data_IF_325237242660
#
_entry.id   IF_325237242660
#
_cell.length_a   1.000
_cell.length_b   1.000
_cell.length_c   1.000
_cell.angle_alpha   90.00
_cell.angle_beta   90.00
_cell.angle_gamma   90.00
#
_symmetry.space_group_name_H-M   'P 1'
#
loop_
_entity.id
_entity.type
_entity.pdbx_description
1 polymer ?
#
# COMPACT_ATOMS: atom_id res chain seq x y z
N UNK A 1 -24.58 -19.45 13.49
CA UNK A 1 -25.76 -19.29 13.46
C UNK A 1 -26.77 -18.20 12.85
N UNK A 2 -27.90 -17.63 12.55
CA UNK A 2 -28.19 -16.15 12.29
C UNK A 2 -29.24 -15.31 13.37
N UNK A 3 -29.39 -14.79 13.54
CA UNK A 3 -29.96 -13.58 14.07
C UNK A 3 -30.22 -12.20 13.49
N UNK A 4 -31.41 -12.42 13.14
CA UNK A 4 -32.41 -10.94 12.50
C UNK A 4 -32.97 -9.87 13.76
N UNK A 5 -32.92 -8.81 13.56
CA UNK A 5 -33.24 -8.00 14.51
C UNK A 5 -32.10 -8.02 15.61
N UNK A 6 -30.71 -7.43 15.10
CA UNK A 6 -29.27 -7.63 16.33
C UNK A 6 -29.71 -6.63 17.20
N UNK A 7 -29.76 -5.28 16.84
CA UNK A 7 -30.35 -4.31 16.99
C UNK A 7 -31.08 -3.81 17.90
N UNK A 8 -31.85 -4.75 18.01
CA UNK A 8 -33.20 -4.92 19.25
C UNK A 8 -33.26 -5.28 20.22
N UNK A 9 -33.60 -5.01 21.52
CA UNK A 9 -33.71 -5.48 23.01
C UNK A 9 -35.35 -6.14 22.66
N UNK A 10 -34.94 -7.53 23.19
CA UNK A 10 -36.52 -8.41 23.35
C UNK A 10 -37.26 -8.15 24.27
N UNK A 11 -38.53 -8.32 24.61
CA UNK A 11 -39.40 -7.88 25.37
C UNK A 11 -39.36 -8.13 27.31
N UNK A 12 -38.26 -9.32 27.00
CA UNK A 12 -37.95 -9.96 28.54
C UNK A 12 -36.47 -8.55 28.53
N UNK A 13 -36.00 -8.02 27.88
CA UNK A 13 -35.12 -6.69 28.46
C UNK A 13 -33.80 -7.14 27.95
N UNK A 14 -33.49 -8.36 27.09
CA UNK A 14 -32.34 -8.82 26.85
C UNK A 14 -31.66 -8.91 25.23
N UNK A 15 -31.00 -7.91 25.41
CA UNK A 15 -30.18 -7.90 24.01
C UNK A 15 -30.20 -8.72 23.45
N UNK A 16 -30.83 -8.68 22.00
CA UNK A 16 -30.50 -9.84 21.14
C UNK A 16 -29.28 -10.44 20.55
N UNK A 17 -28.60 -9.22 20.65
CA UNK A 17 -26.58 -9.10 20.60
C UNK A 17 -25.95 -10.37 21.61
N UNK A 18 -26.63 -9.52 23.29
CA UNK A 18 -26.28 -10.68 24.28
C UNK A 18 -26.28 -12.04 24.36
N UNK A 19 -27.21 -11.90 23.81
CA UNK A 19 -28.44 -13.59 23.52
C UNK A 19 -27.11 -14.29 22.98
N UNK A 20 -27.35 -13.67 21.68
CA UNK A 20 -26.30 -14.78 20.42
C UNK A 20 -25.10 -14.65 21.09
N UNK A 21 -24.32 -13.91 22.01
CA UNK A 21 -22.73 -14.06 22.36
C UNK A 21 -23.22 -15.08 23.16
N UNK A 22 -24.20 -14.73 24.33
CA UNK A 22 -24.16 -16.41 25.38
C UNK A 22 -24.20 -17.91 24.58
N UNK A 23 -24.69 -17.63 23.33
CA UNK A 23 -25.28 -19.04 22.83
C UNK A 23 -23.96 -19.27 21.83
N UNK A 24 -23.22 -18.70 21.51
CA UNK A 24 -21.76 -18.56 20.91
C UNK A 24 -20.62 -19.39 22.05
N UNK A 25 -20.71 -18.56 23.13
CA UNK A 25 -20.02 -18.76 24.10
C UNK A 25 -20.50 -20.39 25.02
N UNK A 26 -21.45 -20.55 24.83
CA UNK A 26 -22.14 -22.23 25.47
C UNK A 26 -21.96 -23.12 24.95
N UNK A 27 -21.77 -22.84 23.82
CA UNK A 27 -22.12 -24.09 22.41
C UNK A 27 -20.85 -24.07 21.45
N UNK A 28 -20.63 -25.40 21.55
CA UNK A 28 -19.18 -25.44 20.69
C UNK A 28 -19.68 -25.87 19.98
N UNK A 29 -20.54 -26.16 19.01
CA UNK A 29 -21.29 -26.63 17.97
C UNK A 29 -21.30 -25.19 16.95
N UNK A 30 -21.61 -23.85 17.81
CA UNK A 30 -21.99 -22.99 16.99
C UNK A 30 -20.28 -22.33 16.98
N UNK A 31 -19.52 -22.17 16.34
CA UNK A 31 -18.46 -21.35 16.26
C UNK A 31 -18.48 -19.94 16.02
N UNK A 32 -19.75 -19.52 15.03
CA UNK A 32 -19.77 -18.20 15.14
C UNK A 32 -21.22 -17.78 14.86
N UNK A 33 -22.12 -16.32 15.35
CA UNK A 33 -23.31 -16.30 14.42
C UNK A 33 -23.55 -15.22 13.92
N UNK A 34 -24.40 -14.53 12.97
CA UNK A 34 -24.33 -13.58 12.13
C UNK A 34 -25.38 -12.88 12.93
N UNK A 35 -25.12 -11.32 13.34
CA UNK A 35 -26.52 -10.57 13.28
C UNK A 35 -26.68 -9.92 11.99
N UNK A 36 -27.98 -9.42 11.94
CA UNK A 36 -28.34 -8.74 10.99
C UNK A 36 -29.38 -7.45 11.23
N UNK A 37 -28.86 -6.22 11.72
CA UNK A 37 -29.50 -5.03 12.04
C UNK A 37 -30.91 -4.82 11.02
N UNK A 38 -31.66 -4.21 11.92
CA UNK A 38 -33.13 -4.64 10.79
C UNK A 38 -33.42 -3.98 9.17
N UNK A 39 -32.34 -3.12 9.52
CA UNK A 39 -32.43 -2.04 7.62
C UNK A 39 -31.51 -3.01 7.22
N UNK A 40 -30.63 -4.08 7.89
CA UNK A 40 -29.38 -3.90 7.54
C UNK A 40 -30.20 -5.50 6.15
N UNK A 41 -29.12 -6.07 5.24
CA UNK A 41 -29.42 -7.20 4.74
C UNK A 41 -27.82 -8.24 4.32
N UNK A 42 -27.71 -9.24 4.79
CA UNK A 42 -26.53 -10.14 4.65
C UNK A 42 -27.27 -10.71 3.38
N UNK A 43 -26.71 -10.30 2.20
CA UNK A 43 -27.10 -11.36 0.27
C UNK A 43 -25.87 -11.95 0.84
N UNK A 44 -26.36 -13.38 0.32
CA UNK A 44 -25.61 -14.53 -0.19
C UNK A 44 -25.97 -15.14 -1.40
N UNK A 45 -25.20 -15.72 -2.43
CA UNK A 45 -25.17 -15.94 -3.56
C UNK A 45 -23.39 -16.70 -3.56
N UNK A 46 -24.08 -18.27 -3.33
CA UNK A 46 -23.07 -19.38 -3.95
C UNK A 46 -22.27 -19.28 -2.37
N UNK A 47 -20.98 -19.19 -2.83
CA UNK A 47 -19.98 -19.18 -1.57
C UNK A 47 -19.36 -17.77 -1.27
N UNK A 48 -20.56 -16.76 -2.00
CA UNK A 48 -19.92 -14.85 -1.69
C UNK A 48 -20.98 -14.56 -1.11
N UNK A 49 -20.85 -13.69 0.16
CA UNK A 49 -21.94 -12.82 0.58
C UNK A 49 -21.88 -11.39 0.62
N UNK A 50 -22.77 -10.47 0.57
CA UNK A 50 -22.36 -8.89 0.54
C UNK A 50 -23.28 -8.57 1.56
N UNK A 51 -22.60 -7.47 2.46
CA UNK A 51 -23.57 -6.58 3.11
C UNK A 51 -24.44 -5.58 2.33
N UNK A 52 -25.44 -5.37 2.78
CA UNK A 52 -25.91 -3.95 2.51
C UNK A 52 -26.99 -3.43 3.61
N UNK A 53 -27.00 -2.03 3.31
CA UNK A 53 -27.53 -1.15 4.21
C UNK A 53 -28.43 -0.63 3.65
N UNK A 54 -29.51 -0.52 3.98
CA UNK A 54 -30.68 0.55 3.76
C UNK A 54 -30.89 1.84 3.97
N UNK A 55 -30.67 1.81 5.26
CA UNK A 55 -29.97 3.56 5.52
C UNK A 55 -29.04 4.20 5.46
N UNK A 56 -27.70 3.25 5.46
CA UNK A 56 -26.89 3.43 5.15
C UNK A 56 -25.59 2.99 6.69
N UNK A 57 -26.29 3.52 7.58
CA UNK A 57 -25.97 3.21 9.37
C UNK A 57 -25.99 1.64 9.14
N UNK A 58 -26.92 0.79 8.67
CA UNK A 58 -27.39 -0.13 9.77
C UNK A 58 -26.09 -1.20 9.17
N UNK A 59 -26.43 -2.47 9.67
CA UNK A 59 -25.13 -3.51 9.36
C UNK A 59 -25.25 -4.64 9.84
N UNK A 60 -24.72 -5.03 9.34
CA UNK A 60 -24.32 -7.22 9.72
C UNK A 60 -23.14 -7.46 10.71
N UNK A 61 -23.16 -7.97 12.23
CA UNK A 61 -21.96 -8.04 12.93
C UNK A 61 -22.29 -9.74 12.99
N UNK A 62 -20.88 -10.14 13.35
CA UNK A 62 -20.32 -11.31 13.12
C UNK A 62 -19.88 -11.42 14.71
N UNK A 63 -20.55 -12.24 15.48
CA UNK A 63 -20.18 -12.78 16.84
C UNK A 63 -19.27 -14.27 16.72
N UNK A 64 -18.02 -13.89 17.17
CA UNK A 64 -17.37 -15.11 17.44
C UNK A 64 -16.81 -15.51 19.07
N UNK A 65 -16.28 -16.44 18.61
CA UNK A 65 -15.55 -17.12 19.91
C UNK A 65 -14.14 -17.13 19.66
N UNK A 66 -12.82 -16.33 20.52
CA UNK A 66 -11.77 -16.46 19.85
C UNK A 66 -11.53 -18.22 20.68
N UNK A 67 -10.90 -18.71 19.88
CA UNK A 67 -10.30 -20.05 20.24
C UNK A 67 -9.07 -20.08 21.54
N UNK A 68 -8.48 -18.97 21.94
CA UNK A 68 -7.01 -19.06 22.14
C UNK A 68 -7.37 -18.14 23.61
N UNK A 69 -8.18 -17.76 24.06
CA UNK A 69 -8.94 -16.82 25.09
C UNK A 69 -9.66 -17.07 25.64
N UNK A 70 -11.05 -17.81 24.97
CA UNK A 70 -12.56 -17.98 25.09
C UNK A 70 -13.21 -16.50 24.90
N UNK A 71 -12.62 -15.58 24.78
CA UNK A 71 -13.43 -14.40 24.95
C UNK A 71 -14.49 -14.37 23.89
N UNK A 72 -15.38 -13.20 23.35
CA UNK A 72 -16.64 -13.27 22.62
C UNK A 72 -16.21 -12.05 22.21
N UNK A 73 -16.44 -11.55 20.89
CA UNK A 73 -15.79 -10.61 19.99
C UNK A 73 -16.99 -10.48 19.10
N UNK A 74 -18.03 -9.02 19.21
CA UNK A 74 -18.80 -8.85 18.12
C UNK A 74 -18.03 -7.40 17.08
N UNK A 75 -18.06 -7.94 15.95
CA UNK A 75 -17.77 -7.50 14.88
C UNK A 75 -18.52 -6.99 13.58
N UNK A 76 -19.18 -5.12 13.29
CA UNK A 76 -19.38 -5.17 12.54
C UNK A 76 -18.98 -5.36 11.06
N UNK A 77 -19.56 -5.67 10.03
CA UNK A 77 -19.36 -6.07 8.82
C UNK A 77 -19.47 -4.65 8.01
N UNK A 78 -18.74 -3.76 7.45
CA UNK A 78 -19.02 -2.91 6.81
C UNK A 78 -19.74 -3.10 5.08
N UNK A 79 -20.18 -2.63 4.75
CA UNK A 79 -21.00 -2.20 3.64
C UNK A 79 -19.85 -2.98 2.41
N UNK A 80 -20.29 -3.81 1.74
CA UNK A 80 -19.04 -4.90 0.72
C UNK A 80 -19.81 -3.86 -0.38
N UNK A 81 -19.22 -3.12 -0.93
CA UNK A 81 -19.25 -2.82 -2.71
C UNK A 81 -19.50 -4.11 -3.98
N UNK A 82 -18.57 -5.56 -3.35
CA UNK A 82 -18.37 -6.30 -4.28
C UNK A 82 -18.52 -7.59 -3.23
N UNK A 83 -19.23 -8.45 -3.62
CA UNK A 83 -19.14 -9.81 -2.74
C UNK A 83 -18.24 -10.43 -2.35
N UNK A 84 -17.90 -10.87 -1.36
CA UNK A 84 -16.60 -11.46 -0.79
C UNK A 84 -16.97 -13.08 -0.24
N UNK A 85 -15.74 -13.94 -0.22
CA UNK A 85 -15.97 -15.17 -0.07
C UNK A 85 -16.66 -15.43 1.42
N UNK A 86 -17.65 -16.42 2.06
CA UNK A 86 -17.98 -16.45 3.24
C UNK A 86 -16.70 -16.98 4.45
N UNK A 87 -15.91 -17.63 3.86
CA UNK A 87 -15.14 -18.27 4.56
C UNK A 87 -14.18 -16.62 5.41
N UNK A 88 -13.76 -15.99 4.34
CA UNK A 88 -13.15 -14.63 4.90
C UNK A 88 -14.23 -13.94 5.71
N UNK A 89 -15.45 -13.65 5.73
CA UNK A 89 -16.34 -13.22 6.47
C UNK A 89 -15.83 -13.78 8.21
N UNK A 90 -16.20 -14.84 7.72
CA UNK A 90 -15.98 -15.74 9.28
C UNK A 90 -14.38 -14.88 10.10
N UNK A 91 -13.22 -15.12 9.49
CA UNK A 91 -12.07 -14.51 9.71
C UNK A 91 -11.57 -13.49 10.37
N UNK A 92 -12.51 -12.48 9.92
CA UNK A 92 -13.23 -11.01 10.43
C UNK A 92 -13.24 -11.29 12.06
N UNK A 93 -13.73 -12.36 12.46
CA UNK A 93 -13.71 -12.60 14.07
C UNK A 93 -12.44 -12.30 14.79
N UNK A 94 -10.93 -12.43 14.51
CA UNK A 94 -10.00 -12.46 15.01
C UNK A 94 -9.33 -10.70 15.43
N UNK A 95 -10.09 -9.58 16.05
CA UNK A 95 -9.45 -8.32 16.07
C UNK A 95 -7.58 -8.18 16.52
N UNK A 96 -7.48 -7.75 15.63
CA UNK A 96 -6.34 -6.88 16.21
C UNK A 96 -6.20 -6.33 17.57
N UNK A 97 -5.13 -6.61 18.17
CA UNK A 97 -5.64 -6.28 19.73
C UNK A 97 -4.53 -4.92 19.87
N UNK A 98 -4.60 -3.85 20.60
CA UNK A 98 -3.54 -2.94 21.05
C UNK A 98 -2.06 -3.06 21.42
N UNK A 99 -2.31 -4.85 21.62
CA UNK A 99 -1.08 -5.85 22.35
C UNK A 99 0.02 -5.66 20.17
N UNK A 100 -0.79 -5.54 19.13
CA UNK A 100 -0.51 -5.62 17.99
C UNK A 100 0.17 -4.47 17.27
N UNK A 101 -0.04 -3.16 17.98
CA UNK A 101 0.29 -1.43 17.85
C UNK A 101 1.89 -1.57 18.72
N UNK A 102 2.03 -1.79 19.78
CA UNK A 102 2.58 -1.79 20.44
C UNK A 102 3.96 -2.72 19.99
N UNK A 103 3.48 -3.94 19.02
CA UNK A 103 4.59 -4.75 18.24
C UNK A 103 5.13 -4.32 17.39
N UNK A 104 4.69 -3.50 16.51
CA UNK A 104 4.80 -2.53 15.19
C UNK A 104 5.92 -1.50 15.82
N UNK A 105 5.16 -0.90 16.88
CA UNK A 105 6.51 0.43 17.04
C UNK A 105 7.87 0.32 17.41
N UNK A 106 8.17 -1.07 18.24
CA UNK A 106 9.09 -1.79 18.51
C UNK A 106 10.00 -2.03 16.93
N UNK A 107 9.46 -2.19 15.72
CA UNK A 107 9.56 -2.32 14.35
C UNK A 107 10.18 -1.01 13.77
N UNK A 108 9.63 0.14 14.22
CA UNK A 108 9.97 0.97 13.10
C UNK A 108 11.31 1.32 12.51
N UNK A 109 12.41 1.56 13.34
CA UNK A 109 13.67 1.42 12.96
C UNK A 109 14.20 0.25 12.30
N UNK A 110 13.55 -0.56 12.31
CA UNK A 110 13.93 -1.74 11.25
C UNK A 110 15.01 -1.57 9.72
N UNK A 111 16.06 -1.71 9.23
CA UNK A 111 16.74 -1.06 8.41
C UNK A 111 15.62 -2.05 7.29
N UNK A 112 14.64 -2.13 6.04
CA UNK A 112 14.53 -3.03 5.08
C UNK A 112 15.15 -2.84 3.79
N UNK A 113 16.36 -1.80 3.84
CA UNK A 113 17.37 -1.73 3.09
C UNK A 113 18.50 -2.76 3.01
N UNK A 114 19.04 -2.82 1.85
CA UNK A 114 20.06 -4.12 1.73
C UNK A 114 21.13 -3.83 0.85
N UNK A 115 22.83 -3.40 1.12
CA UNK A 115 23.72 -3.35 0.70
C UNK A 115 24.02 -2.37 -0.37
N UNK A 116 25.18 -1.62 -0.30
CA UNK A 116 25.47 -0.08 -1.32
C UNK A 116 25.47 -0.59 -2.87
N UNK A 117 25.43 -2.39 -2.84
CA UNK A 117 25.68 -2.27 -4.45
C UNK A 117 25.05 -2.44 -5.68
N UNK A 118 23.65 -1.75 -4.66
CA UNK A 118 22.34 -1.96 -5.61
C UNK A 118 22.70 0.00 -6.33
N UNK A 119 23.31 0.88 -5.74
CA UNK A 119 23.09 2.32 -6.22
C UNK A 119 23.83 2.51 -7.42
N UNK A 120 25.20 1.54 -7.72
CA UNK A 120 25.43 1.85 -8.89
C UNK A 120 24.82 1.47 -10.04
N UNK A 121 23.89 0.92 -10.10
CA UNK A 121 22.97 0.66 -11.32
C UNK A 121 22.16 1.67 -11.18
N UNK A 122 21.05 2.67 -10.51
CA UNK A 122 20.50 3.63 -11.03
C UNK A 122 21.92 4.67 -11.62
N UNK A 123 22.89 4.92 -11.04
CA UNK A 123 23.75 5.54 -11.22
C UNK A 123 24.79 5.39 -12.90
N UNK A 124 24.72 4.03 -13.02
CA UNK A 124 25.69 3.45 -14.22
C UNK A 124 24.83 4.15 -15.40
N UNK A 125 23.31 3.68 -15.32
CA UNK A 125 22.26 4.49 -16.50
C UNK A 125 22.34 5.84 -16.63
N UNK A 126 22.84 6.79 -15.81
CA UNK A 126 22.96 8.07 -15.67
C UNK A 126 24.40 8.44 -16.35
N UNK A 127 25.37 7.88 -16.30
CA UNK A 127 26.33 8.03 -16.62
C UNK A 127 26.70 7.37 -18.41
N UNK A 128 25.69 6.09 -18.34
CA UNK A 128 25.61 5.76 -19.40
C UNK A 128 25.02 6.61 -20.75
N UNK A 129 23.73 7.21 -20.21
CA UNK A 129 22.89 8.37 -21.21
C UNK A 129 23.41 9.59 -21.50
N UNK A 130 25.03 9.99 -21.28
CA UNK A 130 25.28 10.82 -20.99
C UNK A 130 26.48 10.90 -21.71
N UNK A 131 27.22 9.62 -22.43
CA UNK A 131 28.19 9.16 -22.97
C UNK A 131 27.67 9.32 -24.70
N UNK A 132 26.51 9.73 -25.06
CA UNK A 132 25.76 9.29 -26.36
C UNK A 132 25.95 10.51 -27.26
N UNK A 133 26.61 11.37 -27.27
CA UNK A 133 26.86 12.42 -28.12
C UNK A 133 28.29 12.84 -28.43
N UNK A 134 28.47 11.76 -28.91
CA UNK A 134 30.09 11.93 -29.90
C UNK A 134 30.39 10.82 -30.72
N UNK A 135 30.28 10.88 -32.36
CA UNK A 135 30.30 9.82 -33.33
C UNK A 135 32.08 9.35 -33.65
N UNK A 136 31.77 7.55 -33.90
CA UNK A 136 33.04 7.13 -34.78
C UNK A 136 32.72 5.59 -34.75
N UNK A 137 32.71 4.85 -36.10
CA UNK A 137 32.40 3.63 -36.23
C UNK A 137 33.32 2.85 -35.94
N UNK A 138 32.79 1.40 -35.67
CA UNK A 138 33.55 0.31 -35.39
C UNK A 138 32.57 -0.86 -35.54
N UNK A 139 32.54 -1.63 -36.43
CA UNK A 139 32.21 -3.14 -36.59
C UNK A 139 32.28 -4.05 -35.09
N UNK A 140 31.41 -4.46 -34.53
CA UNK A 140 30.98 -5.79 -33.88
C UNK A 140 29.48 -5.90 -33.84
N UNK A 141 29.31 -7.18 -33.94
CA UNK A 141 27.91 -8.13 -33.94
C UNK A 141 27.72 -8.04 -32.24
N UNK A 142 26.97 -7.13 -32.01
CA UNK A 142 26.49 -7.11 -30.52
C UNK A 142 25.03 -7.15 -30.61
N UNK A 143 24.72 -8.87 -30.54
CA UNK A 143 22.89 -9.22 -30.82
C UNK A 143 22.41 -7.79 -29.20
N UNK A 144 22.35 -7.06 -29.00
CA UNK A 144 22.29 -6.24 -27.92
C UNK A 144 20.65 -6.10 -27.20
N UNK A 145 20.91 -7.34 -25.90
CA UNK A 145 19.90 -7.20 -25.13
C UNK A 145 20.01 -5.45 -24.56
N UNK A 146 19.15 -4.92 -24.73
CA UNK A 146 18.74 -3.66 -24.02
C UNK A 146 18.34 -3.96 -22.50
N UNK A 147 19.87 -3.64 -21.54
CA UNK A 147 19.37 -4.32 -20.34
C UNK A 147 18.17 -3.52 -19.36
N UNK A 148 17.71 -4.05 -18.34
CA UNK A 148 16.79 -4.13 -18.20
C UNK A 148 16.76 -3.04 -17.23
N UNK A 149 15.86 -2.13 -17.39
CA UNK A 149 15.33 -0.97 -16.86
C UNK A 149 14.19 -0.65 -15.50
N UNK A 150 14.73 0.07 -13.94
CA UNK A 150 13.45 -0.36 -13.26
C UNK A 150 12.49 0.88 -13.73
N UNK A 151 11.05 -0.10 -13.22
CA UNK A 151 9.54 0.67 -13.84
C UNK A 151 9.40 0.54 -12.52
N UNK A 152 8.90 1.93 -12.19
CA UNK A 152 7.56 2.29 -11.01
C UNK A 152 6.76 2.88 -10.93
N UNK A 153 5.57 2.46 -10.86
CA UNK A 153 4.15 3.25 -10.98
C UNK A 153 3.63 3.98 -9.51
N UNK A 154 3.82 4.88 -8.75
CA UNK A 154 4.21 5.00 -7.56
C UNK A 154 2.44 5.84 -7.34
N UNK A 155 1.54 5.48 -6.57
CA UNK A 155 0.30 6.26 -6.48
C UNK A 155 -0.29 7.14 -5.36
N UNK A 156 -0.74 8.36 -5.66
CA UNK A 156 -0.91 8.44 -3.96
C UNK A 156 -1.59 7.71 -3.12
N UNK A 157 -2.87 7.80 -3.74
CA UNK A 157 -4.05 6.30 -3.45
C UNK A 157 -4.24 5.46 -4.24
N UNK A 158 -4.56 4.16 -3.66
CA UNK A 158 -4.67 2.61 -4.31
C UNK A 158 -6.21 3.26 -5.48
N UNK A 159 -7.02 4.09 -5.23
CA UNK A 159 -7.90 4.52 -6.29
C UNK A 159 -7.26 5.07 -7.74
N UNK A 160 -6.18 5.67 -7.23
CA UNK A 160 -5.58 6.33 -8.76
C UNK A 160 -5.11 5.40 -9.47
N UNK A 161 -4.17 4.34 -9.20
CA UNK A 161 -4.16 2.82 -10.14
C UNK A 161 -5.32 2.54 -11.01
N UNK A 162 -7.12 2.93 -10.38
CA UNK A 162 -8.71 2.69 -11.13
C UNK A 162 -8.64 3.85 -12.33
N UNK A 163 -7.51 5.00 -11.78
CA UNK A 163 -8.03 5.70 -13.39
C UNK A 163 -7.42 5.53 -14.19
N UNK A 164 -7.64 5.73 -15.63
CA UNK A 164 -7.50 5.37 -17.12
C UNK A 164 -5.96 5.98 -17.21
N UNK A 165 -5.70 7.16 -17.22
CA UNK A 165 -4.55 7.61 -16.79
C UNK A 165 -3.38 7.27 -16.33
N UNK A 166 -3.50 6.50 -14.89
CA UNK A 166 -2.53 5.83 -14.65
C UNK A 166 -2.49 4.32 -14.92
N UNK A 167 -3.57 3.58 -15.06
CA UNK A 167 -3.15 2.46 -14.97
C UNK A 167 -3.09 2.28 -16.71
N UNK A 168 -3.34 2.48 -17.57
CA UNK A 168 -2.82 3.12 -19.01
C UNK A 168 -1.13 2.92 -18.45
N UNK A 169 -0.91 3.86 -17.88
CA UNK A 169 0.67 3.89 -17.60
C UNK A 169 1.48 2.45 -17.50
N UNK A 170 0.66 1.88 -16.42
CA UNK A 170 1.19 0.73 -16.16
C UNK A 170 1.48 -0.34 -16.77
N UNK A 171 0.09 -0.37 -18.27
CA UNK A 171 0.29 -1.50 -19.14
C UNK A 171 1.23 -0.79 -20.18
N UNK A 172 1.48 0.27 -20.77
CA UNK A 172 2.30 0.91 -21.63
C UNK A 172 3.93 0.64 -20.95
N UNK A 173 4.45 0.68 -19.75
CA UNK A 173 5.40 0.21 -19.30
C UNK A 173 6.00 -1.00 -19.05
N UNK A 174 4.77 -2.02 -19.19
CA UNK A 174 5.07 -3.41 -19.08
C UNK A 174 5.53 -3.89 -20.99
N UNK A 175 4.63 -3.53 -21.63
CA UNK A 175 5.05 -3.61 -22.92
C UNK A 175 4.11 -4.41 -23.84
N UNK A 176 3.29 -4.80 -23.14
CA UNK A 176 2.08 -6.01 -23.03
C UNK A 176 0.83 -5.51 -23.53
N UNK A 177 -0.20 -5.36 -23.99
CA UNK A 177 -1.86 -5.47 -23.82
C UNK A 177 -2.69 -6.00 -22.55
N UNK A 178 -2.12 -7.15 -22.30
CA UNK A 178 -2.31 -7.97 -21.08
C UNK A 178 -1.32 -8.62 -20.56
N UNK A 179 -0.50 -7.86 -19.52
CA UNK A 179 0.50 -8.13 -18.84
C UNK A 179 0.36 -9.24 -17.90
N UNK A 180 0.98 -10.13 -17.38
CA UNK A 180 0.52 -10.67 -16.44
C UNK A 180 0.84 -10.29 -14.97
N UNK A 181 0.08 -9.82 -14.28
CA UNK A 181 0.10 -9.32 -12.93
C UNK A 181 0.11 -10.13 -11.22
N UNK A 182 0.90 -9.99 -10.70
CA UNK A 182 1.22 -10.83 -9.54
C UNK A 182 0.82 -9.62 -8.33
N UNK A 183 -0.78 -9.50 -7.80
CA UNK A 183 -1.02 -9.00 -6.77
C UNK A 183 -0.62 -9.19 -5.52
N UNK A 184 -0.01 -8.57 -4.60
CA UNK A 184 0.55 -8.54 -3.34
C UNK A 184 -0.05 -8.03 -2.28
N UNK A 185 -1.07 -8.71 -1.88
CA UNK A 185 -2.26 -8.28 -0.70
C UNK A 185 -1.77 -7.52 0.52
N UNK A 186 -0.42 -7.86 0.87
CA UNK A 186 0.53 -7.80 2.36
C UNK A 186 -0.07 -6.67 3.18
N UNK A 187 -0.33 -5.49 2.42
CA UNK A 187 -0.68 -4.34 3.47
C UNK A 187 -2.16 -4.53 3.71
N UNK A 188 -3.07 -4.80 3.15
CA UNK A 188 -4.34 -4.69 3.19
C UNK A 188 -4.66 -6.20 4.01
N UNK A 189 -3.51 -6.72 4.29
CA UNK A 189 -3.60 -8.37 5.06
C UNK A 189 -4.35 -9.06 4.68
N UNK A 190 -4.05 -9.30 3.22
CA UNK A 190 -4.42 -10.33 1.99
C UNK A 190 -5.73 -10.49 1.99
N UNK A 191 -6.70 -9.85 2.46
CA UNK A 191 -8.25 -9.24 2.19
C UNK A 191 -8.82 -9.40 0.49
N UNK A 192 -9.87 -10.16 0.62
CA UNK A 192 -10.23 -10.50 -1.05
C UNK A 192 -11.08 -9.37 -1.29
N UNK A 193 -11.63 -8.31 -0.03
CA UNK A 193 -12.22 -7.06 -0.85
C UNK A 193 -11.72 -6.20 -1.39
N UNK A 194 -10.07 -5.82 -0.99
CA UNK A 194 -8.97 -5.40 -1.15
C UNK A 194 -8.77 -5.95 -2.75
N UNK A 195 -8.51 -6.85 -2.52
CA UNK A 195 -7.79 -7.34 -3.93
C UNK A 195 -9.32 -7.25 -4.90
N UNK A 196 -10.41 -7.28 -4.48
CA UNK A 196 -10.88 -7.26 -5.87
C UNK A 196 -11.16 -6.11 -6.56
N UNK A 197 -11.24 -4.82 -5.64
CA UNK A 197 -11.09 -3.35 -5.54
C UNK A 197 -9.82 -2.52 -6.17
N UNK A 198 -8.76 -2.88 -5.92
CA UNK A 198 -7.51 -3.12 -6.54
C UNK A 198 -7.03 -3.40 -7.80
N UNK A 199 -7.67 -4.32 -8.05
CA UNK A 199 -7.72 -5.23 -9.29
C UNK A 199 -8.54 -4.89 -10.58
N UNK A 200 -9.45 -4.16 -10.33
CA UNK A 200 -10.92 -4.38 -10.91
C UNK A 200 -10.52 -3.98 -12.59
N UNK A 201 -9.72 -2.29 -12.55
CA UNK A 201 -9.76 -1.93 -13.97
C UNK A 201 -8.63 -3.09 -14.67
N UNK A 202 -7.88 -3.68 -14.26
CA UNK A 202 -6.48 -4.60 -14.51
C UNK A 202 -7.69 -6.44 -14.94
N UNK A 203 -8.50 -6.08 -14.39
CA UNK A 203 -9.29 -7.43 -14.69
C UNK A 203 -10.77 -6.81 -15.84
N UNK A 204 -10.74 -5.73 -15.83
CA UNK A 204 -11.28 -5.57 -17.34
C UNK A 204 -11.13 -5.46 -18.56
N UNK A 205 -9.56 -5.48 -18.19
CA UNK A 205 -8.35 -5.11 -19.41
C UNK A 205 -8.69 -7.14 -19.87
N UNK A 206 -8.53 -7.68 -19.26
CA UNK A 206 -8.76 -9.26 -19.20
C UNK A 206 -7.13 -9.40 -18.73
N UNK A 207 -6.32 -8.84 -18.29
CA UNK A 207 -5.44 -8.97 -17.71
C UNK A 207 -5.11 -10.18 -16.42
N UNK A 208 -4.17 -11.38 -16.79
CA UNK A 208 -4.18 -12.43 -15.84
C UNK A 208 -3.69 -12.08 -14.80
N UNK A 209 -4.54 -12.12 -13.41
CA UNK A 209 -3.76 -11.94 -12.25
C UNK A 209 -3.92 -12.84 -11.40
N UNK A 210 -2.64 -13.47 -10.76
CA UNK A 210 -2.57 -14.37 -9.22
C UNK A 210 -2.52 -13.26 -8.13
N UNK A 211 -2.83 -13.44 -7.46
CA UNK A 211 -2.34 -12.95 -5.62
C UNK A 211 -1.40 -13.82 -5.05
N UNK A 212 -1.18 -13.39 -4.35
CA UNK A 212 0.47 -13.66 -3.59
C UNK A 212 0.03 -13.18 -2.09
N UNK A 213 -0.33 -14.42 -0.93
CA UNK A 213 -0.68 -14.00 0.00
C UNK A 213 0.61 -14.42 1.19
N UNK A 214 0.69 -13.80 2.09
CA UNK A 214 2.28 -13.77 2.85
C UNK A 214 2.07 -13.28 4.06
N UNK A 215 0.42 -12.45 4.55
CA UNK A 215 0.30 -12.05 6.02
C UNK A 215 0.53 -12.74 6.92
N UNK A 216 -0.05 -14.07 6.81
CA UNK A 216 -0.46 -14.74 7.59
C UNK A 216 0.25 -16.29 7.39
N UNK A 217 1.29 -16.94 8.29
CA UNK A 217 2.15 -17.72 8.42
C UNK A 217 1.87 -19.33 7.54
N UNK A 218 0.38 -19.48 8.01
CA UNK A 218 -0.28 -20.49 7.16
C UNK A 218 -0.54 -20.36 5.39
N UNK A 219 -0.69 -19.63 5.18
CA UNK A 219 -0.66 -18.89 3.68
C UNK A 219 0.71 -18.76 2.95
N UNK A 220 1.68 -18.28 3.57
CA UNK A 220 2.97 -18.28 2.42
C UNK A 220 3.64 -19.25 1.77
N UNK A 221 3.25 -18.96 0.54
CA UNK A 221 3.87 -20.34 -0.50
C UNK A 221 5.72 -20.60 -0.03
N UNK A 222 5.89 -21.74 -0.47
CA UNK A 222 7.38 -22.15 -0.56
C UNK A 222 8.11 -20.83 -1.38
N UNK A 223 9.48 -20.59 -1.21
CA UNK A 223 10.52 -20.05 -2.04
C UNK A 223 10.13 -20.18 -3.10
N UNK A 224 10.33 -21.44 -3.65
CA UNK A 224 10.17 -20.98 -5.30
C UNK A 224 9.09 -21.05 -6.00
N UNK A 225 7.53 -20.79 -5.28
CA UNK A 225 6.26 -20.84 -6.02
C UNK A 225 6.69 -19.04 -5.88
N UNK A 226 6.72 -18.55 -4.69
CA UNK A 226 7.03 -17.18 -4.47
C UNK A 226 8.09 -16.49 -5.37
N UNK A 227 8.90 -17.02 -5.84
CA UNK A 227 10.20 -16.50 -6.84
C UNK A 227 9.69 -16.75 -8.38
N UNK A 228 8.81 -18.32 -8.50
CA UNK A 228 8.60 -18.27 -9.92
C UNK A 228 7.32 -17.34 -10.49
N UNK A 229 6.24 -16.79 -9.52
CA UNK A 229 5.58 -16.07 -9.00
C UNK A 229 6.05 -14.76 -10.01
N UNK A 230 6.83 -14.18 -8.83
CA UNK A 230 6.77 -12.37 -8.32
C UNK A 230 8.21 -12.20 -9.57
N UNK A 231 9.51 -12.93 -9.87
CA UNK A 231 10.94 -13.29 -10.83
C UNK A 231 10.25 -13.66 -12.17
N UNK A 232 9.83 -14.80 -11.93
CA UNK A 232 9.72 -15.43 -13.34
C UNK A 232 8.54 -15.31 -14.45
N UNK A 233 7.27 -15.31 -13.65
CA UNK A 233 6.14 -15.54 -14.72
C UNK A 233 4.98 -13.74 -14.32
N UNK A 234 5.11 -12.49 -13.44
CA UNK A 234 4.42 -11.56 -13.43
C UNK A 234 5.43 -11.07 -14.76
N UNK A 235 4.70 -9.84 -15.05
CA UNK A 235 5.31 -8.78 -15.62
C UNK A 235 4.84 -7.66 -15.41
N UNK A 236 4.07 -6.94 -13.86
CA UNK A 236 3.49 -6.50 -13.21
C UNK A 236 3.82 -7.07 -12.04
N UNK A 237 4.44 -6.03 -11.08
CA UNK A 237 4.22 -6.41 -9.42
C UNK A 237 2.65 -5.29 -8.96
N UNK A 238 1.88 -5.53 -8.37
CA UNK A 238 0.47 -4.94 -8.10
C UNK A 238 0.72 -4.97 -6.23
N UNK A 239 1.01 -3.74 -5.82
CA UNK A 239 0.93 -3.87 -4.20
C UNK A 239 -0.05 -3.18 -3.65
N UNK A 240 -1.10 -3.48 -2.44
CA UNK A 240 -1.89 -3.18 -1.64
C UNK A 240 -1.47 -1.87 -1.48
N UNK A 241 -2.99 -0.94 -1.20
CA UNK A 241 -2.56 -0.08 0.45
C UNK A 241 -2.87 -0.40 1.75
N UNK A 242 -2.81 -0.08 2.59
CA UNK A 242 -3.06 -0.36 3.93
C UNK A 242 -1.92 -0.31 5.08
N UNK A 243 -1.13 -0.90 5.55
CA UNK A 243 -0.19 -1.10 6.81
C UNK A 243 1.18 -1.13 6.36
N UNK A 244 1.57 0.00 6.13
CA UNK A 244 3.15 -0.83 5.01
C UNK A 244 3.98 -0.83 6.14
N UNK A 245 3.95 -0.89 7.67
CA UNK A 245 5.02 -1.61 8.82
C UNK A 245 5.11 -3.53 8.76
N UNK A 246 3.72 -3.89 8.83
CA UNK A 246 2.94 -5.11 8.47
C UNK A 246 3.65 -5.60 7.42
N UNK A 247 3.33 -4.69 5.97
CA UNK A 247 3.82 -5.37 4.86
C UNK A 247 5.45 -5.96 4.55
N UNK A 248 6.19 -4.82 4.93
CA UNK A 248 7.63 -4.29 4.90
C UNK A 248 8.15 -5.80 5.76
N UNK A 249 7.53 -5.85 7.24
CA UNK A 249 7.95 -7.10 7.69
C UNK A 249 7.53 -8.84 7.68
N UNK A 250 6.66 -8.69 7.22
CA UNK A 250 6.02 -9.98 6.32
C UNK A 250 7.46 -10.57 5.51
N UNK A 251 7.11 -9.44 4.18
CA UNK A 251 8.13 -9.42 3.34
C UNK A 251 9.70 -9.77 3.24
N UNK A 252 10.01 -9.06 4.99
CA UNK A 252 11.47 -9.47 5.57
C UNK A 252 11.51 -10.75 6.04
N UNK A 253 10.76 -11.19 6.69
CA UNK A 253 10.66 -12.75 6.94
C UNK A 253 10.38 -13.38 5.85
N UNK A 254 9.49 -13.24 5.19
CA UNK A 254 8.95 -14.50 4.16
C UNK A 254 10.10 -14.42 3.28
N UNK A 255 10.93 -13.42 2.97
CA UNK A 255 12.44 -13.14 2.21
C UNK A 255 11.54 -13.05 0.72
N UNK A 256 10.64 -12.22 0.86
CA UNK A 256 9.75 -11.66 -0.12
C UNK A 256 10.33 -10.19 -1.16
N UNK A 257 11.11 -9.50 0.26
CA UNK A 257 11.94 -8.36 0.25
C UNK A 257 12.74 -8.66 -0.90
N UNK A 258 13.26 -9.60 -1.00
CA UNK A 258 14.81 -9.97 -1.77
C UNK A 258 14.47 -10.34 -3.07
N UNK A 259 12.98 -11.14 -3.27
CA UNK A 259 12.75 -11.58 -4.82
C UNK A 259 12.09 -10.28 -5.65
N UNK A 260 11.12 -8.85 -4.19
CA UNK A 260 10.75 -7.96 -5.11
C UNK A 260 11.97 -7.13 -5.74
N UNK A 261 13.28 -7.21 -5.01
CA UNK A 261 14.68 -6.26 -5.73
C UNK A 261 14.78 -6.92 -6.96
N UNK A 262 15.02 -8.63 -6.89
CA UNK A 262 15.26 -8.91 -8.17
C UNK A 262 13.98 -8.92 -9.24
N UNK A 263 13.25 -8.82 -8.85
CA UNK A 263 12.03 -8.30 -9.96
C UNK A 263 12.56 -7.07 -10.53
N UNK A 264 12.47 -6.26 -9.77
CA UNK A 264 12.99 -4.42 -10.01
C UNK A 264 13.87 -4.62 -11.10
N UNK A 265 15.09 -5.23 -10.59
CA UNK A 265 16.34 -5.52 -11.80
C UNK A 265 16.09 -6.26 -13.26
N UNK A 266 15.13 -7.53 -12.98
CA UNK A 266 14.91 -7.74 -14.14
C UNK A 266 13.70 -7.19 -14.98
N UNK A 267 13.37 -6.00 -14.68
CA UNK A 267 12.71 -4.50 -15.79
C UNK A 267 11.21 -5.15 -15.30
N UNK A 268 10.66 -5.64 -14.31
CA UNK A 268 9.07 -5.89 -14.26
C UNK A 268 8.69 -4.26 -13.54
N UNK A 269 7.33 -3.96 -13.91
CA UNK A 269 6.72 -2.86 -13.55
C UNK A 269 6.07 -2.94 -11.86
N UNK A 270 7.12 -2.42 -10.95
CA UNK A 270 6.44 -2.36 -9.77
C UNK A 270 5.36 -1.18 -9.58
N UNK A 271 4.11 -1.43 -8.68
CA UNK A 271 2.98 -0.99 -9.59
C UNK A 271 2.36 -0.68 -7.37
N UNK A 272 1.50 0.30 -7.41
CA UNK A 272 1.02 0.28 -5.78
C UNK A 272 0.76 1.41 -5.66
N UNK A 273 -0.33 1.40 -4.17
CA UNK A 273 -0.75 2.87 -4.35
C UNK A 273 -0.78 3.21 -2.84
N UNK A 274 -0.67 4.23 -2.05
CA UNK A 274 -0.40 4.41 -0.47
C UNK A 274 0.94 3.89 -0.07
N UNK A 275 0.49 2.98 0.65
CA UNK A 275 1.56 2.00 1.07
C UNK A 275 2.33 1.46 0.33
N UNK A 276 1.62 1.01 -0.53
CA UNK A 276 2.17 -0.16 -2.45
C UNK A 276 2.87 0.77 -3.00
N UNK A 277 2.70 2.20 -2.86
CA UNK A 277 3.85 3.03 -3.50
C UNK A 277 4.78 3.54 -2.84
N UNK A 278 5.00 3.78 -1.23
CA UNK A 278 6.15 3.84 -0.86
C UNK A 278 7.26 2.73 -0.86
N UNK A 279 6.46 1.85 -0.70
CA UNK A 279 7.39 0.71 -0.18
C UNK A 279 8.97 0.03 -1.30
N UNK A 280 9.12 1.06 -2.09
CA UNK A 280 9.93 0.60 -3.43
C UNK A 280 11.14 1.79 -3.19
N UNK A 281 10.77 2.92 -2.00
CA UNK A 281 11.77 3.99 -1.89
C UNK A 281 12.87 3.28 -0.67
N UNK A 282 13.74 4.63 -0.21
CA UNK A 282 14.31 4.24 0.98
C UNK A 282 13.68 4.85 1.87
N UNK A 283 13.01 5.29 2.07
CA UNK A 283 11.83 5.08 3.10
C UNK A 283 10.31 5.81 2.68
N UNK A 284 9.26 5.88 3.69
CA UNK A 284 8.19 6.08 3.41
C UNK A 284 7.62 6.68 4.40
N UNK A 285 6.59 8.13 4.28
CA UNK A 285 6.03 8.79 5.31
C UNK A 285 4.56 7.84 5.67
N UNK A 286 4.58 6.99 6.64
CA UNK A 286 3.37 6.42 7.23
C UNK A 286 2.89 6.73 8.08
N UNK A 287 1.64 5.98 8.09
CA UNK A 287 0.49 6.00 9.11
C UNK A 287 0.02 4.38 9.81
N UNK A 288 1.16 4.03 9.51
CA UNK A 288 1.27 2.46 9.78
C UNK A 288 0.60 2.12 11.78
N UNK A 289 0.95 2.99 12.19
CA UNK A 289 0.66 3.27 13.81
C UNK A 289 -0.63 3.76 14.11
N UNK A 290 -1.39 4.51 12.89
CA UNK A 290 -2.78 4.48 13.50
C UNK A 290 -3.73 3.36 13.88
N UNK A 291 -4.40 4.04 14.65
CA UNK A 291 -4.81 2.51 15.59
C UNK A 291 -6.45 2.12 14.52
N UNK A 292 -6.47 2.53 13.56
CA UNK A 292 -7.63 1.54 12.54
C UNK A 292 -6.81 1.32 11.94
N UNK A 293 -5.53 1.46 11.24
CA UNK A 293 -4.79 0.88 10.16
C UNK A 293 -4.30 -0.51 10.52
N UNK A 294 -5.27 -1.28 11.22
CA UNK A 294 -4.92 -2.64 11.07
C UNK A 294 -6.25 -3.77 11.00
N UNK A 295 -5.62 -5.27 10.76
CA UNK A 295 -6.78 -6.01 10.44
C UNK A 295 -7.86 -5.69 11.02
N UNK A 296 -8.97 -5.87 10.35
CA UNK A 296 -10.43 -5.71 10.55
C UNK A 296 -10.10 -4.08 11.72
N UNK A 297 -10.17 -3.33 11.08
CA UNK A 297 -10.13 -1.71 11.26
C UNK A 297 -11.46 -1.49 11.50
N UNK A 298 -12.73 -2.20 11.06
CA UNK A 298 -14.02 -2.07 11.47
C UNK A 298 -14.00 -2.29 13.14
N UNK A 299 -13.67 -3.39 13.61
CA UNK A 299 -13.84 -3.48 14.93
C UNK A 299 -12.94 -2.42 16.11
N UNK A 300 -11.89 -1.90 15.52
CA UNK A 300 -11.26 -0.82 15.98
C UNK A 300 -11.94 0.93 16.40
N UNK A 301 -12.74 0.53 14.90
CA UNK A 301 -13.61 2.18 15.17
C UNK A 301 -14.67 2.09 16.09
N UNK A 302 -15.07 0.43 16.32
CA UNK A 302 -16.23 0.52 17.21
C UNK A 302 -15.65 0.79 19.05
N UNK A 303 -14.83 0.61 19.06
CA UNK A 303 -14.40 0.00 20.46
C UNK A 303 -13.44 1.49 21.15
N UNK A 304 -12.95 2.04 20.23
CA UNK A 304 -12.59 3.61 20.58
C UNK A 304 -12.89 4.95 20.76
N UNK A 305 -13.17 5.56 21.48
CA UNK A 305 -13.28 7.20 20.75
C UNK A 305 -12.58 7.71 20.30
N UNK A 306 -13.26 8.88 19.49
CA UNK A 306 -12.94 9.45 19.16
C UNK A 306 -10.97 10.31 18.80
N UNK A 307 -11.20 10.72 20.22
CA UNK A 307 -10.36 11.24 20.68
C UNK A 307 -8.81 10.14 21.07
N UNK A 308 -9.41 8.89 21.20
CA UNK A 308 -7.91 7.64 21.13
C UNK A 308 -7.84 6.98 19.58
N UNK A 309 -8.96 7.49 18.63
CA UNK A 309 -8.65 7.19 17.07
C UNK A 309 -7.85 8.02 16.44
N UNK A 310 -8.03 9.29 17.15
CA UNK A 310 -7.39 10.65 16.40
C UNK A 310 -5.65 10.69 17.31
N UNK A 311 -5.44 9.96 18.44
CA UNK A 311 -4.17 10.08 19.03
C UNK A 311 -3.12 9.18 18.83
N UNK A 312 -2.43 9.34 17.33
CA UNK A 312 -1.70 8.97 17.25
C UNK A 312 -0.44 10.17 16.15
N UNK A 313 1.08 9.52 16.38
CA UNK A 313 2.04 10.42 15.08
C UNK A 313 2.30 9.36 13.86
N UNK A 314 2.44 10.14 12.54
CA UNK A 314 3.13 9.46 11.60
C UNK A 314 4.65 9.44 11.73
N UNK A 315 5.16 8.19 11.25
CA UNK A 315 6.65 7.43 10.80
C UNK A 315 6.98 7.58 10.08
N UNK A 316 8.64 7.58 10.47
CA UNK A 316 9.00 7.60 8.67
C UNK A 316 9.75 5.85 8.97
N UNK A 317 9.35 5.43 8.03
CA UNK A 317 9.61 3.90 8.00
C UNK A 317 10.61 3.22 7.15
N UNK A 318 11.81 2.69 7.33
CA UNK A 318 12.86 2.43 5.73
C UNK A 318 11.95 1.24 4.66
N UNK A 319 11.91 1.74 3.39
CA UNK A 319 11.38 0.71 2.02
C UNK A 319 12.43 -0.36 1.87
N UNK A 320 12.26 -0.58 0.74
CA UNK A 320 13.00 -1.30 0.27
C UNK A 320 14.19 -1.02 -0.58
N UNK A 321 14.55 0.62 -0.93
CA UNK A 321 15.94 1.13 -1.16
C UNK A 321 16.28 1.29 -2.82
N UNK A 322 14.48 1.10 -3.48
CA UNK A 322 15.37 0.73 -4.86
C UNK A 322 15.71 2.35 -5.61
N UNK A 323 14.27 3.08 -4.97
CA UNK A 323 14.50 5.05 -5.45
C UNK A 323 15.42 5.26 -3.99
N UNK A 324 16.34 6.08 -4.19
CA UNK A 324 17.19 7.37 -3.27
C UNK A 324 15.72 8.35 -2.87
N UNK A 325 14.76 8.31 -2.54
CA UNK A 325 13.98 9.89 -1.67
C UNK A 325 13.37 8.68 -0.84
N UNK A 326 12.27 9.59 -0.13
CA UNK A 326 11.13 9.31 1.08
C UNK A 326 10.02 9.62 0.55
N UNK A 327 8.96 8.30 0.30
CA UNK A 327 8.02 8.44 -0.71
C UNK A 327 6.96 9.16 0.61
N UNK A 328 6.09 9.96 0.03
CA UNK A 328 4.92 10.77 1.31
C UNK A 328 3.73 10.61 0.15
N UNK A 329 3.08 9.59 0.00
CA UNK A 329 1.70 9.03 -0.32
C UNK A 329 0.90 10.18 0.27
N UNK A 330 -0.22 10.53 -0.22
CA UNK A 330 -1.56 11.52 -0.46
C UNK A 330 -0.63 12.86 0.47
N UNK A 331 -0.01 13.29 -0.35
CA UNK A 331 0.60 14.12 0.18
C UNK A 331 -0.27 15.74 0.06
N UNK A 332 -1.33 15.78 -0.51
CA UNK A 332 -2.38 16.85 -0.26
C UNK A 332 -3.58 16.32 0.75
N UNK A 333 -3.60 15.44 1.66
CA UNK A 333 -4.42 15.07 2.39
C UNK A 333 -3.60 15.02 3.87
N UNK A 334 -4.46 15.60 4.97
CA UNK A 334 -4.86 15.73 6.46
C UNK A 334 -4.90 14.15 7.30
N UNK A 335 -4.23 14.03 8.22
CA UNK A 335 -4.44 12.54 8.85
C UNK A 335 -5.58 12.84 9.76
N UNK A 336 -6.39 11.69 10.42
CA UNK A 336 -7.30 11.69 11.58
C UNK A 336 -6.84 12.41 12.50
N UNK A 337 -5.30 12.23 12.42
CA UNK A 337 -4.88 13.22 14.03
C UNK A 337 -4.53 14.69 13.67
N UNK A 338 -5.27 15.38 12.76
CA UNK A 338 -5.54 16.45 12.03
C UNK A 338 -4.51 17.12 11.53
N UNK A 339 -2.90 16.11 11.30
CA UNK A 339 -1.86 16.52 11.07
C UNK A 339 -1.82 16.60 9.35
N UNK A 340 -1.39 17.31 8.57
CA UNK A 340 -1.05 17.70 6.99
C UNK A 340 0.37 16.75 6.74
N UNK A 341 -0.42 15.70 6.15
CA UNK A 341 1.17 14.80 5.74
C UNK A 341 2.61 15.37 4.88
N UNK A 342 2.12 16.45 4.01
CA UNK A 342 3.10 17.59 3.62
C UNK A 342 4.07 18.42 4.56
N UNK A 343 3.02 18.51 5.85
CA UNK A 343 3.81 19.33 6.68
C UNK A 343 4.59 18.27 7.40
N UNK A 344 3.82 17.80 7.87
CA UNK A 344 5.36 16.93 8.99
C UNK A 344 6.23 15.95 7.86
N UNK A 345 6.00 15.73 6.88
CA UNK A 345 6.94 14.64 6.00
C UNK A 345 8.58 16.22 5.92
N UNK A 346 7.87 17.70 5.84
CA UNK A 346 8.85 18.71 5.70
C UNK A 346 9.91 18.70 6.83
N UNK A 347 8.61 18.50 8.36
CA UNK A 347 9.43 18.85 9.15
C UNK A 347 10.26 17.61 9.76
N UNK A 348 9.86 15.98 9.15
CA UNK A 348 11.18 15.31 9.27
C UNK A 348 11.93 14.92 8.97
N UNK A 349 12.16 16.04 7.12
CA UNK A 349 13.32 16.30 6.40
C UNK A 349 14.37 17.35 7.44
N UNK A 350 13.55 18.14 8.21
CA UNK A 350 14.24 19.33 8.62
C UNK A 350 15.27 18.56 9.95
N UNK A 351 14.05 17.55 10.49
CA UNK A 351 14.77 16.91 11.65
C UNK A 351 16.10 15.95 11.24
N UNK A 352 16.24 15.39 10.32
CA UNK A 352 16.70 14.74 10.18
C UNK A 352 18.16 14.96 9.38
N UNK A 353 18.12 16.13 8.59
CA UNK A 353 19.45 16.81 8.22
C UNK A 353 19.99 15.67 7.07
N UNK A 354 19.90 14.53 6.22
CA UNK A 354 20.33 13.54 6.05
C UNK A 354 20.69 13.72 4.55
N UNK A 355 19.84 14.87 3.86
CA UNK A 355 20.35 15.25 2.82
C UNK A 355 18.94 14.67 1.73
N UNK A 356 18.42 13.72 2.25
CA UNK A 356 17.37 12.80 1.29
C UNK A 356 16.34 13.51 0.94
N UNK A 357 16.45 13.49 -0.22
CA UNK A 357 14.64 14.37 -0.78
C UNK A 357 13.40 13.25 -0.51
N UNK A 358 12.46 14.23 -0.33
CA UNK A 358 11.00 13.84 -0.30
C UNK A 358 10.23 13.57 -1.68
N UNK A 359 9.32 12.46 -2.36
CA UNK A 359 8.36 12.96 -2.94
C UNK A 359 7.03 12.70 -2.82
N UNK A 360 6.20 13.80 -2.60
CA UNK A 360 5.07 13.96 -2.73
C UNK A 360 4.39 13.79 -3.59
N UNK A 361 3.08 13.17 -3.37
CA UNK A 361 2.56 12.18 -4.71
C UNK A 361 0.91 12.64 -3.93
N UNK A 362 0.06 13.21 -4.66
CA UNK A 362 -1.33 13.88 -4.52
C UNK A 362 -1.94 12.26 -4.66
N UNK A 363 -3.26 12.33 -3.81
CA UNK A 363 -4.08 11.12 -3.53
C UNK A 363 -4.54 10.68 -4.91
N UNK A 364 -4.53 11.52 -6.20
CA UNK A 364 -4.86 11.11 -7.44
C UNK A 364 -3.56 10.93 -8.87
N UNK A 365 -2.79 11.56 -7.82
CA UNK A 365 -1.10 11.54 -9.13
C UNK A 365 -0.87 10.13 -8.65
N UNK A 366 -0.08 9.93 -9.90
CA UNK A 366 1.55 8.73 -9.78
C UNK A 366 2.29 9.62 -9.93
N UNK A 367 3.34 9.15 -9.37
CA UNK A 367 5.02 8.94 -9.65
C UNK A 367 5.25 7.79 -10.56
N UNK A 368 5.65 8.27 -11.43
CA UNK A 368 6.61 7.33 -12.54
C UNK A 368 7.79 7.50 -12.88
N UNK A 369 8.64 6.39 -12.67
CA UNK A 369 10.08 6.19 -13.14
C UNK A 369 9.86 5.28 -14.01
N UNK A 370 11.09 5.25 -15.66
CA UNK A 370 11.19 4.32 -15.95
C UNK A 370 12.97 4.76 -16.75
N UNK A 371 14.07 3.97 -16.07
CA UNK A 371 15.19 4.19 -15.69
C UNK A 371 15.94 5.20 -15.00
N UNK A 372 16.78 6.14 -15.41
CA UNK A 372 16.90 7.33 -14.90
C UNK A 372 15.81 8.32 -15.37
N UNK A 373 14.59 8.38 -15.92
CA UNK A 373 13.96 9.35 -16.08
C UNK A 373 12.40 8.86 -15.35
N UNK A 374 12.02 10.27 -14.94
CA UNK A 374 10.59 9.93 -14.12
C UNK A 374 9.94 11.30 -14.77
N UNK A 375 8.32 11.20 -14.14
CA UNK A 375 7.34 11.59 -15.04
C UNK A 375 6.37 11.85 -14.24
N UNK A 376 4.98 12.87 -13.79
CA UNK A 376 4.22 12.61 -13.30
C UNK A 376 2.72 12.17 -13.65
N UNK A 377 1.79 11.63 -13.52
CA UNK A 377 0.64 11.33 -14.54
C UNK A 377 -0.43 11.53 -13.18
N UNK A 378 -1.28 12.31 -13.88
CA UNK A 378 -2.59 13.09 -13.26
C UNK A 378 -3.73 12.29 -13.95
N UNK A 379 -4.23 11.63 -12.50
CA UNK A 379 -5.31 10.38 -12.83
C UNK A 379 -6.67 11.54 -13.14
N UNK A 380 -6.74 12.12 -12.27
CA UNK A 380 -8.36 13.10 -12.85
C UNK A 380 -7.54 14.81 -13.57
N UNK A 381 -6.53 14.92 -14.35
CA UNK A 381 -5.92 15.82 -14.87
C UNK A 381 -5.37 17.18 -14.41
N UNK A 382 -5.77 17.18 -12.78
CA UNK A 382 -4.81 18.21 -11.84
C UNK A 382 -3.94 18.14 -10.81
N UNK A 383 -4.59 16.48 -10.29
CA UNK A 383 -2.83 16.01 -9.06
C UNK A 383 -1.85 15.95 -9.68
N UNK A 384 -0.74 16.45 -8.53
CA UNK A 384 0.46 16.92 -9.07
C UNK A 384 1.13 15.91 -8.35
N UNK A 385 2.69 15.54 -8.51
CA UNK A 385 3.93 15.54 -7.34
C UNK A 385 4.73 16.47 -7.15
N UNK A 386 5.25 16.51 -6.16
CA UNK A 386 6.04 17.14 -5.15
C UNK A 386 7.66 16.58 -5.14
N UNK A 387 8.54 17.84 -5.55
CA UNK A 387 10.13 17.36 -5.05
C UNK A 387 9.89 18.34 -3.70
N UNK A 388 10.29 17.36 -2.00
CA UNK A 388 10.80 18.47 -1.08
C UNK A 388 12.20 18.06 -0.86
N UNK A 389 12.65 19.25 -0.27
CA UNK A 389 14.27 19.06 0.14
C UNK A 389 14.51 20.03 1.03
N UNK A 390 14.98 19.37 2.10
CA UNK A 390 15.94 20.31 3.31
C UNK A 390 16.77 21.04 2.73
N UNK A 391 16.80 22.54 3.07
CA UNK A 391 18.03 23.18 2.98
C UNK A 391 18.56 23.63 4.16
N UNK A 392 19.69 22.22 4.47
CA UNK A 392 20.60 22.38 5.39
C UNK A 392 21.22 23.42 6.02
N UNK A 393 21.14 24.61 5.91
CA UNK A 393 21.58 26.16 5.88
C UNK A 393 20.29 27.18 6.89
N UNK A 394 19.35 26.80 6.28
CA UNK A 394 18.17 27.41 6.87
C UNK A 394 17.56 26.78 8.25
N UNK A 395 17.37 25.17 7.99
CA UNK A 395 16.54 24.74 8.35
C UNK A 395 14.99 24.58 7.98
N UNK A 396 15.03 25.19 6.58
CA UNK A 396 13.78 25.37 5.66
C UNK A 396 13.53 23.72 4.73
N UNK A 397 12.70 23.61 3.81
CA UNK A 397 12.07 23.16 3.46
C UNK A 397 11.95 24.21 2.03
N UNK A 398 12.07 23.31 0.98
CA UNK A 398 12.03 23.57 -0.71
C UNK A 398 11.18 22.69 -1.29
N UNK A 399 10.07 23.25 -1.48
CA UNK A 399 8.79 22.48 -2.05
C UNK A 399 8.87 22.64 -3.94
N UNK A 400 8.91 21.78 -4.54
CA UNK A 400 8.68 22.26 -6.74
C UNK A 400 7.67 21.07 -6.59
N UNK A 401 6.52 21.35 -7.24
CA UNK A 401 5.39 21.41 -7.89
C UNK A 401 5.37 20.41 -9.32
N UNK A 402 5.00 19.26 -9.73
CA UNK A 402 5.40 18.57 -10.63
C UNK A 402 4.56 17.96 -11.32
N UNK A 403 3.92 18.59 -12.51
CA UNK A 403 2.68 18.41 -13.42
C UNK A 403 2.83 17.55 -14.28
N UNK A 404 1.95 16.91 -14.98
CA UNK A 404 1.76 16.11 -16.24
C UNK A 404 2.39 16.96 -17.68
N UNK A 405 2.21 17.97 -16.95
CA UNK A 405 3.03 18.94 -18.34
C UNK A 405 4.32 19.15 -18.93
N UNK A 406 4.86 18.54 -17.56
CA UNK A 406 6.56 18.53 -17.48
C UNK A 406 6.98 16.85 -18.41
N UNK A 407 7.51 17.16 -18.93
CA UNK A 407 8.75 16.02 -19.75
C UNK A 407 9.02 15.22 -19.61
N UNK A 408 9.39 14.05 -19.44
CA UNK A 408 10.26 13.04 -18.36
C UNK A 408 11.47 13.71 -18.99
N UNK A 409 12.29 13.80 -17.31
CA UNK A 409 13.02 14.36 -16.95
C UNK A 409 13.68 13.51 -15.74
N UNK A 410 15.34 13.63 -16.33
CA UNK A 410 16.56 13.08 -15.21
C UNK A 410 16.04 12.85 -13.87
N UNK A 411 15.77 11.80 -13.19
CA UNK A 411 15.33 11.87 -11.77
C UNK A 411 16.44 12.39 -10.48
N UNK A 412 17.59 12.93 -11.03
CA UNK A 412 18.91 13.41 -10.64
C UNK A 412 18.27 14.85 -11.18
N UNK A 413 17.58 15.74 -11.74
CA UNK A 413 17.83 17.21 -12.21
C UNK A 413 16.43 17.20 -11.55
N UNK A 414 15.45 16.19 -11.60
CA UNK A 414 14.19 16.79 -10.53
C UNK A 414 14.73 16.96 -8.74
N UNK A 415 15.66 16.22 -8.64
CA UNK A 415 15.96 16.19 -7.08
C UNK A 415 16.77 17.43 -7.37
N UNK A 416 17.90 18.23 -7.96
CA UNK A 416 18.52 19.14 -8.14
C UNK A 416 17.77 20.79 -8.56
N UNK A 417 16.41 20.15 -8.97
CA UNK A 417 15.58 21.21 -9.66
C UNK A 417 15.62 22.62 -8.87
N UNK A 418 15.67 22.58 -7.30
CA UNK A 418 15.59 23.89 -6.17
C UNK A 418 16.81 23.58 -5.30
N UNK A 419 18.01 22.82 -5.91
CA UNK A 419 19.25 23.04 -5.10
C UNK A 419 20.74 23.03 -5.80
N UNK A 420 21.35 23.80 -5.49
CA UNK A 420 22.53 24.22 -6.28
C UNK A 420 22.43 25.24 -7.35
N UNK A 421 21.73 26.81 -6.91
CA UNK A 421 22.77 27.43 -7.71
C UNK A 421 23.10 28.68 -7.13
N UNK A 422 23.29 28.53 -5.92
CA UNK A 422 24.23 29.41 -5.16
C UNK A 422 25.48 29.01 -4.44
N UNK A 423 25.48 27.67 -4.93
CA UNK A 423 27.44 26.96 -4.65
C UNK A 423 28.50 27.76 -5.55
N UNK A 424 28.33 28.96 -5.34
CA UNK A 424 29.55 29.61 -5.69
C UNK A 424 30.73 29.24 -5.37
N UNK A 425 31.28 28.69 -6.11
CA UNK A 425 32.80 28.28 -5.93
C UNK A 425 33.47 29.59 -5.56
N UNK A 426 33.58 29.75 -4.25
CA UNK A 426 34.82 30.53 -4.05
C UNK A 426 35.93 29.35 -3.60
N UNK A 427 37.32 29.40 -3.82
CA UNK A 427 38.42 28.88 -4.00
C UNK A 427 39.12 28.57 -2.62
#
# INVERSE_FOLDING_TARGET
MAVPHFDRIGSNDISRSEHAAEMVACNSDVPAAIGIDNNAALVVEGDKAMVVSGDGEATVHIVSKDEDTNEISTTPLNRTDEPIPIEELMDIANPATAEHLDALEDHVETNFAVAEDLLPRVRANSIASSAADGHVAGDDCDDGEEQPTIKIVAAGRMKALQLPPVFEKVIELSGKDQPRIAYIGTASFDRTDKFNICTKAFRSLECEIIRLDVSEPETVPSMEEMRRLVVDWADVLLCSGGNTLHALLRWKETGLDLLLKEAAEKGKVMCGGSAGAGCWFNSIHSDSLRPDNMKNSEYVQNELDDNELTDWDYVKISGLGILPAMAVPHFDATGTNDVARSSHAEQVLVDEQDGMPAIGIDENAAFVVEGDRAMVVSGDGEATCHVVVADGKTGETVTASLTPANAPMLLEDMVAMHGINNIECEK
#
